data_IF_384967136579
#
_entry.id   IF_384967136579
#
_cell.length_a   1.000
_cell.length_b   1.000
_cell.length_c   1.000
_cell.angle_alpha   90.00
_cell.angle_beta   90.00
_cell.angle_gamma   90.00
#
_symmetry.space_group_name_H-M   'P 1'
#
loop_
_entity.id
_entity.type
_entity.pdbx_description
1 polymer ?
#
# COMPACT_ATOMS: atom_id res chain seq x y z
N UNK A 1 -15.60 2.15 5.01
CA UNK A 1 -14.27 3.23 5.23
C UNK A 1 -14.36 4.06 6.27
N UNK A 2 -13.60 3.98 6.52
CA UNK A 2 -13.17 4.81 7.98
C UNK A 2 -11.91 6.12 7.48
N UNK A 3 -12.21 7.56 7.69
CA UNK A 3 -11.63 8.39 7.53
C UNK A 3 -10.54 8.76 9.02
N UNK A 4 -9.30 9.23 8.97
CA UNK A 4 -8.28 9.57 9.97
C UNK A 4 -8.20 10.57 9.88
N UNK A 5 -7.76 11.86 10.40
CA UNK A 5 -7.27 12.86 10.32
C UNK A 5 -5.32 12.36 11.60
N UNK A 6 -4.54 12.90 10.47
CA UNK A 6 -3.34 12.58 10.54
C UNK A 6 -2.18 13.40 10.95
N UNK A 7 -1.38 14.03 11.99
CA UNK A 7 -0.76 14.82 11.65
C UNK A 7 0.97 14.78 11.33
N UNK A 8 1.78 15.23 10.35
CA UNK A 8 3.00 14.82 10.51
C UNK A 8 3.48 16.39 9.99
N UNK A 9 4.96 16.65 10.94
CA UNK A 9 5.37 17.70 10.02
C UNK A 9 4.29 19.37 10.47
N UNK A 10 3.52 19.19 11.13
CA UNK A 10 2.56 20.32 11.39
C UNK A 10 1.63 20.53 10.27
N UNK A 11 1.56 19.04 9.00
CA UNK A 11 0.60 18.71 8.06
C UNK A 11 -0.40 17.97 8.56
N UNK A 12 -1.63 18.34 8.28
CA UNK A 12 -3.01 17.47 8.38
C UNK A 12 -2.78 16.71 7.17
N UNK A 13 -2.87 15.31 7.05
CA UNK A 13 -3.06 13.73 6.53
C UNK A 13 -4.56 13.32 6.40
N UNK A 14 -4.93 13.41 5.68
CA UNK A 14 -6.70 12.67 5.76
C UNK A 14 -5.79 10.95 5.56
N UNK A 15 -6.34 10.19 6.10
CA UNK A 15 -5.49 8.88 6.32
C UNK A 15 -7.34 7.95 5.67
N UNK A 16 -7.72 7.19 4.43
CA UNK A 16 -8.88 6.63 4.53
C UNK A 16 -8.29 4.70 4.32
N UNK A 17 -9.14 4.14 5.54
CA UNK A 17 -9.16 2.92 5.50
C UNK A 17 -10.41 2.26 4.74
N UNK A 18 -10.47 0.99 4.06
CA UNK A 18 -11.28 0.38 3.40
C UNK A 18 -10.80 -0.92 3.56
N UNK A 19 -11.88 -1.46 5.00
CA UNK A 19 -11.41 -2.90 4.98
C UNK A 19 -12.23 -3.59 3.90
N UNK A 20 -11.74 -5.20 3.93
CA UNK A 20 -12.43 -6.27 3.62
C UNK A 20 -12.03 -5.89 1.56
N UNK A 21 -11.26 -5.51 1.38
CA UNK A 21 -10.90 -5.04 -0.28
C UNK A 21 -9.88 -6.86 -0.51
N UNK A 22 -9.86 -6.79 -1.74
CA UNK A 22 -9.38 -8.54 -2.17
C UNK A 22 -10.39 -9.51 -1.61
N UNK A 23 -11.67 -9.29 -1.41
CA UNK A 23 -12.10 -10.68 -0.89
C UNK A 23 -12.31 -10.42 0.39
N UNK A 24 -11.91 -9.26 1.21
CA UNK A 24 -12.24 -9.80 2.61
C UNK A 24 -10.74 -9.64 2.75
N UNK A 25 -9.57 -9.69 2.35
CA UNK A 25 -8.62 -10.16 2.67
C UNK A 25 -7.28 -9.39 3.27
N UNK A 26 -7.62 -7.79 2.31
CA UNK A 26 -6.49 -6.85 2.77
C UNK A 26 -7.73 -6.08 3.65
N UNK A 27 -6.85 -4.57 4.37
CA UNK A 27 -7.27 -3.29 4.31
C UNK A 27 -6.59 -2.87 3.54
N UNK A 28 -7.44 -1.59 2.64
CA UNK A 28 -6.40 -0.60 1.71
C UNK A 28 -6.57 0.47 2.62
N UNK A 29 -5.38 0.87 2.52
CA UNK A 29 -4.61 2.73 3.31
C UNK A 29 -4.73 3.27 2.07
N UNK A 30 -5.52 4.64 2.43
CA UNK A 30 -4.89 5.74 1.22
C UNK A 30 -4.54 6.88 1.95
N UNK A 31 -3.37 7.53 1.27
CA UNK A 31 -2.89 8.96 2.20
C UNK A 31 -3.88 10.01 0.93
N UNK A 32 -4.58 11.20 1.58
CA UNK A 32 -5.13 11.99 0.58
C UNK A 32 -4.64 13.48 0.66
N UNK A 33 -2.92 13.20 0.47
CA UNK A 33 -1.65 14.45 0.89
C UNK A 33 -0.35 13.67 0.40
N UNK A 34 0.57 14.53 -0.40
CA UNK A 34 1.65 13.61 -0.66
C UNK A 34 2.53 14.26 0.22
N UNK A 35 2.28 14.41 1.48
CA UNK A 35 2.49 15.26 2.54
C UNK A 35 3.13 14.17 3.37
N UNK A 36 3.05 12.87 3.27
CA UNK A 36 3.36 11.46 3.72
C UNK A 36 5.47 11.77 3.86
N UNK A 37 5.89 10.97 5.15
CA UNK A 37 6.68 10.62 5.62
C UNK A 37 7.68 10.30 4.54
N UNK A 38 7.26 9.43 3.83
CA UNK A 38 8.02 8.32 2.93
C UNK A 38 7.99 9.22 1.21
N UNK A 39 8.90 8.83 0.47
CA UNK A 39 9.25 9.89 -1.07
C UNK A 39 8.25 9.17 -1.70
N UNK A 40 7.53 7.72 -1.62
CA UNK A 40 6.63 6.94 -2.52
C UNK A 40 6.17 6.07 -1.80
N UNK A 41 5.51 4.73 -2.31
CA UNK A 41 4.56 3.99 -2.06
C UNK A 41 5.57 2.57 -1.35
N UNK A 42 6.56 2.62 -2.47
CA UNK A 42 7.33 1.37 -2.17
C UNK A 42 7.97 1.78 -0.71
N UNK A 43 8.44 2.86 -0.69
CA UNK A 43 8.98 3.13 0.73
C UNK A 43 8.23 2.99 1.68
N UNK A 44 6.93 3.72 1.77
CA UNK A 44 5.47 2.76 2.84
C UNK A 44 5.57 1.75 3.03
N UNK A 45 5.39 0.74 1.87
CA UNK A 45 5.13 -0.63 1.91
C UNK A 45 6.26 -1.02 2.35
N UNK A 46 7.45 -0.97 2.73
CA UNK A 46 8.96 -1.74 3.34
C UNK A 46 8.71 -1.40 4.27
N UNK A 47 8.56 0.05 4.99
CA UNK A 47 8.22 0.40 6.26
C UNK A 47 7.59 -0.02 7.01
N UNK A 48 5.74 -0.39 6.78
CA UNK A 48 4.68 -0.55 7.07
C UNK A 48 4.74 -2.37 7.41
N UNK A 49 5.03 -3.21 6.03
CA UNK A 49 5.67 -5.24 5.92
C UNK A 49 6.63 -5.35 7.36
N UNK A 50 7.27 -4.76 7.47
CA UNK A 50 8.76 -4.39 8.51
C UNK A 50 7.63 -4.14 10.13
N UNK A 51 7.21 -3.09 9.87
CA UNK A 51 6.82 -2.77 11.55
C UNK A 51 5.33 -3.23 11.71
N UNK A 52 4.33 -4.15 10.67
CA UNK A 52 3.24 -4.48 10.91
C UNK A 52 3.44 -6.30 11.16
N UNK A 53 4.72 -6.89 10.67
CA UNK A 53 5.07 -7.63 10.15
C UNK A 53 3.84 -9.08 9.09
N UNK A 54 3.19 -8.16 8.36
CA UNK A 54 2.15 -8.96 7.44
C UNK A 54 2.68 -8.53 5.98
N UNK A 55 1.67 -9.08 5.23
CA UNK A 55 1.61 -9.33 3.66
C UNK A 55 1.64 -7.36 3.25
N UNK A 56 2.27 -6.51 2.67
CA UNK A 56 1.79 -5.38 2.16
C UNK A 56 2.17 -5.69 0.86
N UNK A 57 0.66 -4.95 0.19
CA UNK A 57 0.66 -4.70 -1.67
C UNK A 57 0.70 -3.50 -1.61
N UNK A 58 1.71 -2.80 -2.77
CA UNK A 58 1.49 -1.41 -2.99
C UNK A 58 1.72 -0.96 -4.23
N UNK A 59 0.72 0.14 -5.04
CA UNK A 59 1.51 0.67 -6.15
C UNK A 59 3.09 0.60 -6.34
N UNK A 60 3.14 -0.25 -7.56
CA UNK A 60 5.09 -0.42 -7.41
C UNK A 60 5.44 0.69 -8.61
N UNK A 61 5.24 1.77 -8.96
CA UNK A 61 5.86 2.66 -9.99
C UNK A 61 7.03 3.42 -9.79
N UNK A 62 7.20 3.61 -8.40
CA UNK A 62 8.35 4.26 -8.29
C UNK A 62 9.42 3.10 -8.69
N UNK A 63 9.65 1.66 -8.45
CA UNK A 63 10.34 0.75 -8.79
C UNK A 63 10.13 0.17 -10.39
N UNK A 64 8.61 0.35 -10.76
CA UNK A 64 8.00 -0.73 -11.99
C UNK A 64 7.35 0.77 -13.04
N UNK A 65 7.86 1.57 -13.57
CA UNK A 65 7.17 3.28 -13.82
C UNK A 65 6.34 2.26 -14.72
N UNK A 66 6.41 1.35 -15.71
CA UNK A 66 5.05 1.01 -16.71
C UNK A 66 4.35 -0.33 -16.06
N UNK A 67 4.45 -0.44 -14.63
CA UNK A 67 3.50 -1.19 -13.97
C UNK A 67 2.03 -1.01 -14.62
N UNK A 68 1.15 -1.88 -15.16
CA UNK A 68 0.02 -2.31 -15.71
C UNK A 68 -1.32 -2.02 -14.24
N UNK A 69 -2.35 -1.74 -15.06
CA UNK A 69 -3.55 -1.73 -13.90
C UNK A 69 -3.42 -3.27 -13.43
N UNK A 70 -3.76 -3.47 -11.75
CA UNK A 70 -3.51 -4.87 -11.34
C UNK A 70 -1.81 -4.69 -11.00
N UNK A 71 -1.05 -4.72 -11.35
CA UNK A 71 0.28 -4.93 -10.93
C UNK A 71 0.63 -4.29 -9.77
N UNK A 72 0.96 -5.12 -8.71
CA UNK A 72 1.20 -4.66 -7.47
C UNK A 72 2.75 -4.75 -7.24
N UNK A 73 3.45 -4.14 -6.28
CA UNK A 73 4.31 -4.74 -5.27
C UNK A 73 3.99 -5.50 -3.97
N UNK A 74 4.43 -6.85 -3.98
CA UNK A 74 3.84 -7.75 -2.78
C UNK A 74 5.21 -7.49 -1.95
N UNK A 75 5.40 -7.29 -0.77
CA UNK A 75 6.57 -7.80 0.32
C UNK A 75 5.72 -8.53 1.52
N UNK A 76 6.44 -9.55 1.83
CA UNK A 76 6.25 -9.96 2.94
C UNK A 76 7.69 -10.60 3.64
N UNK A 77 7.69 -11.10 4.76
CA UNK A 77 9.27 -11.63 5.49
C UNK A 77 10.29 -10.77 4.45
N UNK A 78 10.69 -9.55 4.54
CA UNK A 78 11.20 -9.03 3.83
C UNK A 78 11.61 -9.35 2.26
N UNK A 79 10.95 -10.33 1.51
CA UNK A 79 11.25 -10.51 0.31
C UNK A 79 9.95 -9.40 -0.31
N UNK A 80 10.28 -9.20 -1.73
CA UNK A 80 9.44 -8.03 -2.56
C UNK A 80 9.09 -9.16 -4.03
N UNK A 81 8.14 -8.73 -3.95
CA UNK A 81 7.93 -9.25 -5.56
C UNK A 81 6.34 -9.03 -6.34
N UNK A 82 6.81 -8.96 -7.30
CA UNK A 82 5.66 -8.49 -8.23
C UNK A 82 4.49 -9.29 -8.62
N UNK A 83 3.31 -9.26 -8.24
CA UNK A 83 2.21 -9.45 -8.57
C UNK A 83 0.87 -9.19 -9.32
N UNK A 84 0.58 -9.78 -10.01
CA UNK A 84 -1.07 -9.16 -10.41
C UNK A 84 -2.33 -9.55 -9.53
N UNK A 85 -2.71 -8.87 -9.30
CA UNK A 85 -4.18 -9.12 -8.09
C UNK A 85 -5.21 -10.22 -9.15
N UNK A 86 -5.85 -9.21 -10.46
CA UNK A 86 -6.38 -10.04 -11.66
C UNK A 86 -6.42 -11.18 -11.14
N UNK A 87 -4.92 -11.54 -11.71
CA UNK A 87 -4.61 -13.28 -12.09
C UNK A 87 -4.90 -13.98 -10.98
N UNK A 88 -5.01 -13.78 -9.46
CA UNK A 88 -4.80 -14.12 -8.36
C UNK A 88 -5.75 -14.89 -7.79
N UNK A 89 -7.04 -13.91 -8.80
CA UNK A 89 -8.68 -13.86 -7.88
C UNK A 89 -9.17 -15.04 -9.04
N UNK A 90 -8.47 -15.59 -10.22
CA UNK A 90 -8.94 -16.75 -11.08
C UNK A 90 -9.02 -17.91 -10.52
N UNK A 91 -8.09 -18.51 -9.47
CA UNK A 91 -7.35 -19.42 -9.13
C UNK A 91 -8.58 -19.98 -7.62
#
# INVERSE_FOLDING_TARGET
>A
MTIYRCQVRGSDIPVMTTHGVADGTFTSIFFGSPRTPWRNDVDCARQAARELQCEVRCDPVAVRPLAGPGEFLRIVDGREEFVNWDQELEG
#
